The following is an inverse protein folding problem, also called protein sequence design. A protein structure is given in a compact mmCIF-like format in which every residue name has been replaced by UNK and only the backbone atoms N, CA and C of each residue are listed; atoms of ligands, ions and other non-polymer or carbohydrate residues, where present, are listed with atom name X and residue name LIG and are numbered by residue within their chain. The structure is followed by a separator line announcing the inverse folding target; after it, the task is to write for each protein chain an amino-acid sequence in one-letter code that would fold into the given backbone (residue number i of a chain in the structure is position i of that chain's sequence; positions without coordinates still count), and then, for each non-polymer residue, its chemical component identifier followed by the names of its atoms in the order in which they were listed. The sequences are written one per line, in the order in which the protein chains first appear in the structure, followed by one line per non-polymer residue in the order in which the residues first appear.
data_IF_534995741933
#
_entry.id   IF_534995741933
#
_cell.length_a   1.000
_cell.length_b   1.000
_cell.length_c   1.000
_cell.angle_alpha   90.00
_cell.angle_beta   90.00
_cell.angle_gamma   90.00
#
_symmetry.space_group_name_H-M   'P 1'
#
loop_
_entity.id
_entity.type
_entity.pdbx_description
1 polymer ?
#
# COMPACT_ATOMS: atom_id res chain seq x y z
N UNK A 1 -41.20 3.21 34.02
CA UNK A 1 -41.06 3.25 32.43
C UNK A 1 -39.63 3.90 32.51
N UNK A 2 -39.64 5.07 32.98
CA UNK A 2 -37.70 6.05 33.10
C UNK A 2 -36.60 5.22 33.43
N UNK A 3 -36.68 3.93 33.71
CA UNK A 3 -35.14 3.43 34.09
C UNK A 3 -35.21 2.26 32.58
N UNK A 4 -36.27 2.19 31.79
CA UNK A 4 -36.00 1.67 30.77
C UNK A 4 -35.67 2.24 29.09
N UNK A 5 -36.19 3.86 29.16
CA UNK A 5 -35.66 4.69 28.54
C UNK A 5 -34.32 4.78 28.96
N UNK A 6 -33.93 5.08 29.88
CA UNK A 6 -31.99 5.42 30.28
C UNK A 6 -31.23 3.98 30.00
N UNK A 7 -31.79 2.46 29.87
CA UNK A 7 -30.98 1.25 29.41
C UNK A 7 -30.83 1.76 28.10
N UNK A 8 -31.81 2.09 27.05
CA UNK A 8 -31.79 1.86 26.23
C UNK A 8 -30.85 2.91 25.05
N UNK A 9 -30.53 4.48 26.08
CA UNK A 9 -29.24 5.16 25.53
C UNK A 9 -27.98 4.95 25.53
N UNK A 10 -28.08 4.17 26.98
CA UNK A 10 -26.32 3.70 27.09
C UNK A 10 -25.96 2.19 25.77
N UNK A 11 -26.72 1.40 25.15
CA UNK A 11 -26.72 0.50 24.18
C UNK A 11 -26.67 0.86 23.02
N UNK A 12 -26.78 2.46 22.70
CA UNK A 12 -26.65 3.61 21.69
C UNK A 12 -25.41 3.79 21.19
N UNK A 13 -24.98 4.11 22.69
CA UNK A 13 -23.54 4.61 22.35
C UNK A 13 -22.19 3.51 22.27
N UNK A 14 -22.38 2.59 21.78
CA UNK A 14 -21.50 1.28 21.20
C UNK A 14 -21.49 1.45 19.73
N UNK A 15 -21.53 3.00 19.46
CA UNK A 15 -21.07 2.42 17.80
C UNK A 15 -19.72 2.99 17.30
N UNK A 16 -19.60 1.48 16.82
CA UNK A 16 -18.32 0.96 16.31
C UNK A 16 -17.04 1.91 16.02
N UNK A 17 -16.24 1.71 17.77
CA UNK A 17 -14.74 1.58 17.36
C UNK A 17 -14.76 0.68 16.26
N UNK A 18 -14.74 1.19 14.59
CA UNK A 18 -13.70 0.85 13.42
C UNK A 18 -12.37 0.99 13.78
N UNK A 19 -11.68 -0.33 14.23
CA UNK A 19 -10.24 -0.36 14.16
C UNK A 19 -10.05 -0.06 13.37
N UNK A 20 -9.55 0.98 12.36
CA UNK A 20 -8.92 1.78 11.91
C UNK A 20 -7.90 0.59 11.72
N UNK A 21 -7.55 -0.31 10.87
CA UNK A 21 -5.92 -1.32 11.22
C UNK A 21 -4.81 -0.45 10.65
N UNK A 22 -4.01 0.18 10.95
CA UNK A 22 -2.82 1.01 11.04
C UNK A 22 -2.04 -0.03 10.08
N UNK A 23 -2.37 0.44 8.65
CA UNK A 23 -1.56 0.00 7.78
C UNK A 23 0.12 0.95 7.59
N UNK A 24 -0.18 1.72 8.28
CA UNK A 24 1.32 1.83 8.22
C UNK A 24 2.02 1.62 10.00
N UNK A 25 1.30 1.06 10.45
CA UNK A 25 1.95 0.24 11.56
C UNK A 25 2.77 -1.20 10.96
N UNK A 26 1.83 -1.83 9.86
CA UNK A 26 2.47 -3.05 9.72
C UNK A 26 3.57 -2.83 8.51
N UNK A 27 3.60 -1.55 7.99
CA UNK A 27 4.67 -1.18 6.74
C UNK A 27 5.77 -0.87 7.81
N UNK A 28 5.46 -0.41 8.81
CA UNK A 28 7.17 0.12 9.34
C UNK A 28 7.40 -1.00 10.49
N UNK A 29 6.53 -2.63 10.78
CA UNK A 29 6.88 -3.09 11.87
C UNK A 29 6.37 -2.52 12.79
N UNK A 30 5.40 -1.99 13.81
CA UNK A 30 5.11 -1.34 14.98
C UNK A 30 5.99 -0.21 15.03
N UNK A 31 6.27 0.61 13.67
CA UNK A 31 6.92 1.68 14.45
C UNK A 31 8.72 1.23 14.57
N UNK A 32 8.85 0.33 14.22
CA UNK A 32 10.77 0.09 14.42
C UNK A 32 11.77 0.66 13.30
N UNK A 33 10.66 0.67 11.87
CA UNK A 33 11.40 1.32 11.07
C UNK A 33 10.95 2.08 10.23
N UNK A 34 11.61 3.08 9.48
CA UNK A 34 11.09 4.41 8.86
C UNK A 34 11.60 3.86 7.29
N UNK A 35 11.87 2.38 6.80
CA UNK A 35 11.89 2.19 5.76
C UNK A 35 11.72 0.52 5.55
N UNK A 36 10.86 -0.01 4.90
CA UNK A 36 11.42 -1.44 4.65
C UNK A 36 11.06 -2.10 3.41
N UNK A 37 11.73 -3.66 2.69
CA UNK A 37 11.52 -3.88 1.54
C UNK A 37 10.40 -4.84 1.50
N UNK A 38 9.75 -4.89 0.39
CA UNK A 38 9.19 -6.30 0.32
C UNK A 38 9.11 -7.12 -1.44
N UNK A 39 9.06 -7.93 -1.44
CA UNK A 39 8.80 -8.81 -2.67
C UNK A 39 7.38 -9.36 -3.12
N UNK A 40 6.92 -9.42 -4.50
CA UNK A 40 5.62 -10.20 -4.64
C UNK A 40 6.29 -10.99 -6.27
N UNK A 41 5.90 -11.75 -6.27
CA UNK A 41 5.32 -11.99 -7.88
C UNK A 41 4.92 -11.21 -8.56
N UNK A 42 5.68 -11.15 -10.19
CA UNK A 42 5.23 -10.68 -11.36
C UNK A 42 4.04 -10.95 -11.91
N UNK A 43 3.35 -12.50 -11.44
CA UNK A 43 2.19 -13.33 -12.07
C UNK A 43 1.36 -12.41 -10.96
N UNK A 44 1.45 -11.74 -9.88
CA UNK A 44 0.76 -11.57 -8.73
C UNK A 44 -0.25 -10.11 -9.20
N UNK A 45 0.16 -9.01 -9.93
CA UNK A 45 -0.56 -8.47 -11.15
C UNK A 45 -0.40 -8.53 -13.10
N UNK A 46 -1.75 -7.83 -13.12
CA UNK A 46 -2.35 -8.01 -14.83
C UNK A 46 -1.60 -6.91 -15.95
N UNK A 47 -0.90 -5.63 -14.98
CA UNK A 47 -0.33 -4.94 -15.98
C UNK A 47 1.28 -5.31 -16.61
N UNK A 48 1.69 -5.20 -17.76
CA UNK A 48 2.92 -5.23 -17.82
C UNK A 48 4.07 -4.19 -17.80
N UNK A 49 5.08 -4.50 -16.72
CA UNK A 49 6.18 -3.51 -16.13
C UNK A 49 6.53 -2.30 -17.44
N UNK A 50 7.05 -2.92 -18.58
CA UNK A 50 7.68 -2.42 -19.66
C UNK A 50 6.79 -1.17 -20.42
N UNK A 51 5.53 -1.53 -20.45
CA UNK A 51 4.61 -1.17 -21.36
C UNK A 51 3.73 0.16 -20.38
N UNK A 52 3.19 -0.44 -19.46
CA UNK A 52 2.15 0.46 -18.64
C UNK A 52 2.72 0.43 -16.99
N UNK A 53 4.10 0.37 -16.71
CA UNK A 53 4.66 0.86 -15.15
C UNK A 53 3.89 1.18 -14.50
N UNK A 54 3.56 2.81 -14.77
CA UNK A 54 2.91 3.33 -13.68
C UNK A 54 1.02 2.79 -13.45
N UNK A 55 0.56 2.07 -14.11
CA UNK A 55 -0.30 1.09 -14.16
C UNK A 55 0.38 -0.30 -12.80
N UNK A 56 1.39 -1.11 -13.35
CA UNK A 56 1.81 -1.58 -12.92
C UNK A 56 2.11 -1.66 -11.62
N UNK A 57 3.05 -0.34 -11.42
CA UNK A 57 3.18 -0.06 -9.76
C UNK A 57 1.95 -0.02 -8.52
N UNK A 58 0.89 0.74 -9.57
CA UNK A 58 -0.40 0.78 -8.72
C UNK A 58 -0.84 -0.67 -8.18
N UNK A 59 -0.95 -1.41 -9.14
CA UNK A 59 -1.34 -2.91 -8.84
C UNK A 59 -0.28 -3.63 -7.71
N UNK A 60 0.35 -3.51 -8.16
CA UNK A 60 1.59 -4.14 -7.23
C UNK A 60 1.75 -3.44 -5.89
N UNK A 61 1.80 -2.19 -5.30
CA UNK A 61 1.06 -1.25 -3.88
C UNK A 61 -0.30 -2.12 -3.84
N UNK A 62 -1.47 -2.40 -4.62
CA UNK A 62 -2.33 -2.83 -4.29
C UNK A 62 -2.45 -4.06 -3.51
N UNK A 63 -1.33 -4.91 -4.71
CA UNK A 63 -1.50 -6.60 -4.00
C UNK A 63 -0.59 -6.49 -2.72
N UNK A 64 0.66 -5.80 -2.79
CA UNK A 64 0.91 -5.18 -1.22
C UNK A 64 -0.11 -5.19 -0.49
N UNK A 65 -0.61 -4.35 -0.05
CA UNK A 65 -1.88 -4.31 1.22
C UNK A 65 -2.73 -5.27 1.15
N UNK A 66 -3.23 -5.61 0.37
CA UNK A 66 -3.88 -7.59 0.30
C UNK A 66 -3.00 -8.10 0.95
N UNK A 67 -2.02 -8.64 0.52
CA UNK A 67 -1.40 -9.32 1.20
C UNK A 67 -0.64 -9.19 2.68
N UNK A 68 -0.72 -7.67 2.86
CA UNK A 68 -0.54 -7.61 4.89
C UNK A 68 -2.15 -7.32 5.31
N UNK A 69 -3.53 -7.96 4.95
CA UNK A 69 -3.88 -7.66 5.42
C UNK A 69 -4.89 -6.06 5.21
N UNK A 70 -4.73 -5.12 4.39
CA UNK A 70 -4.90 -3.98 4.37
C UNK A 70 -5.80 -3.33 3.70
N UNK A 71 -6.89 -3.78 3.63
CA UNK A 71 -8.51 -3.81 3.12
C UNK A 71 -8.77 -2.34 2.88
N UNK A 72 -8.85 -1.62 4.06
CA UNK A 72 -9.46 -0.89 3.88
C UNK A 72 -8.51 0.35 3.13
N UNK A 73 -8.00 -0.29 2.12
CA UNK A 73 -6.84 0.84 1.30
C UNK A 73 -7.42 0.36 -0.19
N UNK A 74 -8.32 -0.32 -0.36
CA UNK A 74 -8.81 -0.55 -2.11
C UNK A 74 -9.56 0.53 -2.27
N UNK A 75 -8.59 1.08 -3.53
CA UNK A 75 -9.47 2.26 -4.33
C UNK A 75 -8.76 3.69 -3.83
N UNK A 76 -7.40 3.95 -2.84
CA UNK A 76 -7.05 5.20 -2.60
C UNK A 76 -5.41 4.83 -2.59
N UNK A 77 -4.94 4.27 -3.45
CA UNK A 77 -3.59 3.45 -3.25
C UNK A 77 -2.29 3.74 -3.81
N UNK A 78 -2.37 5.32 -4.58
CA UNK A 78 -1.64 6.09 -5.13
C UNK A 78 -2.24 7.52 -5.83
N UNK A 79 -1.64 8.30 -4.90
CA UNK A 79 -2.11 9.87 -5.07
C UNK A 79 -1.06 10.42 -6.66
N UNK A 80 0.05 10.05 -6.57
CA UNK A 80 0.84 10.10 -7.70
C UNK A 80 1.75 8.53 -7.88
N UNK A 81 1.83 8.26 -9.42
CA UNK A 81 2.73 7.78 -9.84
C UNK A 81 3.68 7.99 -10.91
N UNK A 82 4.93 7.83 -10.92
CA UNK A 82 5.86 8.38 -11.72
C UNK A 82 6.94 7.37 -12.14
N UNK A 83 7.21 6.85 -13.02
CA UNK A 83 8.37 6.19 -13.83
C UNK A 83 9.08 6.77 -14.45
N UNK A 84 10.70 6.17 -14.35
CA UNK A 84 11.35 7.01 -15.12
C UNK A 84 12.56 5.72 -15.13
N UNK A 85 13.33 5.45 -16.06
CA UNK A 85 14.39 4.87 -16.40
C UNK A 85 15.58 5.53 -15.05
N UNK A 86 16.02 4.61 -14.25
CA UNK A 86 17.54 5.21 -13.85
C UNK A 86 18.84 5.32 -14.80
N UNK A 87 18.70 4.09 -16.03
CA UNK A 87 19.68 4.77 -16.76
C UNK A 87 19.15 4.85 -17.66
N UNK A 88 19.25 5.99 -18.46
CA UNK A 88 18.01 6.78 -19.52
C UNK A 88 18.91 5.64 -20.83
N UNK A 89 17.88 4.98 -21.68
CA UNK A 89 17.73 4.32 -22.64
C UNK A 89 18.28 3.17 -22.40
N UNK A 90 17.71 2.44 -21.15
CA UNK A 90 18.31 1.29 -20.69
C UNK A 90 16.84 0.63 -19.86
N UNK A 91 15.46 0.06 -20.42
CA UNK A 91 14.37 0.13 -20.28
C UNK A 91 14.02 -0.62 -18.55
N UNK A 92 15.11 -1.92 -18.84
CA UNK A 92 15.60 -2.66 -17.44
C UNK A 92 15.44 -2.12 -16.50
N UNK A 93 16.26 -0.73 -16.75
CA UNK A 93 16.41 0.08 -15.11
C UNK A 93 15.61 0.89 -14.56
N UNK A 94 14.14 0.84 -15.43
CA UNK A 94 12.99 1.46 -14.90
C UNK A 94 12.63 1.10 -13.28
N UNK A 95 12.31 2.36 -12.71
CA UNK A 95 11.71 2.45 -11.35
C UNK A 95 10.41 3.64 -11.28
N UNK A 96 9.63 3.07 -10.82
CA UNK A 96 8.49 3.62 -10.70
C UNK A 96 8.28 4.37 -8.80
N UNK A 97 8.32 5.28 -8.73
CA UNK A 97 7.82 6.39 -7.55
C UNK A 97 6.23 5.97 -7.79
N UNK A 98 5.80 6.04 -6.16
CA UNK A 98 4.28 5.61 -5.77
C UNK A 98 4.28 6.40 -4.27
N UNK A 99 3.49 7.48 -4.38
CA UNK A 99 3.18 8.61 -3.24
C UNK A 99 1.45 7.55 -2.72
N UNK A 100 1.59 7.98 -1.34
CA UNK A 100 0.40 7.70 -0.99
C UNK A 100 0.18 8.41 0.87
N UNK A 101 -0.74 8.10 1.58
CA UNK A 101 -1.17 8.91 2.68
C UNK A 101 0.09 7.95 3.54
N UNK A 102 0.40 6.82 3.53
CA UNK A 102 1.27 6.17 4.51
C UNK A 102 2.49 6.31 3.99
N UNK A 103 2.92 6.54 3.03
CA UNK A 103 4.29 7.13 2.68
C UNK A 103 4.35 6.95 1.21
N UNK A 104 5.76 6.97 0.57
CA UNK A 104 6.23 7.03 -0.86
C UNK A 104 6.60 5.35 -0.78
N UNK A 105 6.55 4.76 -2.24
CA UNK A 105 7.20 3.53 -2.29
C UNK A 105 7.90 3.64 -3.90
N UNK A 106 9.06 2.92 -3.64
CA UNK A 106 9.96 2.91 -5.53
C UNK A 106 9.81 1.40 -5.77
N UNK A 107 9.71 1.40 -6.35
CA UNK A 107 9.20 -0.15 -7.43
C UNK A 107 9.79 -0.64 -8.38
N UNK A 108 10.35 -1.37 -8.71
CA UNK A 108 11.34 -2.04 -9.79
C UNK A 108 11.03 -3.46 -9.74
N UNK A 109 11.46 -4.22 -10.61
CA UNK A 109 10.95 -5.42 -11.34
C UNK A 109 12.73 -5.76 -11.67
N UNK A 110 13.00 -7.32 -11.20
CA UNK A 110 13.94 -7.87 -11.31
C UNK A 110 13.88 -8.47 -12.48
N UNK A 111 14.81 -9.31 -13.81
CA UNK A 111 14.95 -10.45 -14.84
C UNK A 111 14.25 -11.89 -14.24
N UNK A 112 14.27 -11.98 -13.09
CA UNK A 112 13.24 -13.29 -12.53
C UNK A 112 12.00 -12.97 -11.68
N UNK A 113 11.33 -12.22 -12.60
CA UNK A 113 10.00 -12.28 -12.53
C UNK A 113 9.47 -11.46 -11.17
N UNK A 114 10.63 -10.99 -10.38
CA UNK A 114 10.04 -10.84 -9.02
C UNK A 114 9.68 -9.08 -8.96
N UNK A 115 8.64 -8.96 -8.20
CA UNK A 115 8.53 -6.76 -8.04
C UNK A 115 9.38 -6.82 -6.57
N UNK A 116 10.51 -6.10 -7.16
CA UNK A 116 10.81 -5.21 -5.47
C UNK A 116 9.90 -3.95 -5.02
N UNK A 117 9.86 -3.68 -3.37
CA UNK A 117 9.07 -2.73 -3.11
C UNK A 117 10.05 -2.38 -2.33
N UNK A 118 10.59 -1.15 -2.47
CA UNK A 118 10.93 -0.17 -0.98
C UNK A 118 9.91 0.84 -0.77
N UNK A 119 9.41 0.43 0.64
CA UNK A 119 8.65 1.36 1.48
C UNK A 119 9.19 2.29 2.06
N UNK A 120 9.21 3.93 2.45
CA UNK A 120 9.68 4.71 3.20
C UNK A 120 8.49 5.57 3.92
N UNK A 121 8.24 6.01 5.13
CA UNK A 121 7.62 6.19 5.78
C UNK A 121 7.84 7.69 5.64
N UNK A 122 6.66 8.90 5.75
CA UNK A 122 6.68 10.30 5.69
C UNK A 122 7.27 10.53 6.79
N UNK A 123 8.33 11.63 7.19
CA UNK A 123 8.56 11.93 8.34
C UNK A 123 7.38 13.02 8.92
#
# INVERSE_FOLDING_TARGET
MKLIISTFLILLSIQYAGASYDCSEVLTDSYSADSKAYRLGEFDVEADFELEGSKFAAQAITKLYDNLGCDQLKGKVAKEVKCSEVAKGVPYSKVCYVENRDGYFLISKDMMENINIIYNRWD
#
